data_IF_701938164922
#
_entry.id   IF_701938164922
#
_cell.length_a   1.000
_cell.length_b   1.000
_cell.length_c   1.000
_cell.angle_alpha   90.00
_cell.angle_beta   90.00
_cell.angle_gamma   90.00
#
_symmetry.space_group_name_H-M   'P 1'
#
loop_
_entity.id
_entity.type
_entity.pdbx_description
1 polymer ?
#
# COMPACT_ATOMS: atom_id res chain seq x y z
N UNK A 1 -7.68 1.53 9.07
CA UNK A 1 -7.69 0.79 8.82
C UNK A 1 -5.88 0.55 8.89
N UNK A 2 -5.30 -0.34 10.18
CA UNK A 2 -4.51 -0.19 10.20
C UNK A 2 -4.16 -2.28 10.50
N UNK A 3 -3.17 -2.68 9.50
CA UNK A 3 -2.96 -4.19 9.32
C UNK A 3 -1.56 -4.52 9.34
N UNK A 4 -0.80 -4.69 10.21
CA UNK A 4 0.80 -5.43 10.75
C UNK A 4 0.87 -6.74 10.81
N UNK A 5 1.91 -7.25 9.71
CA UNK A 5 2.00 -8.71 10.49
C UNK A 5 3.79 -8.40 10.76
N UNK A 6 4.42 -9.44 11.18
CA UNK A 6 5.79 -9.70 11.22
C UNK A 6 6.69 -9.01 10.14
N UNK A 7 7.74 -8.37 10.12
CA UNK A 7 8.41 -8.24 11.12
C UNK A 7 8.09 -6.40 11.71
N UNK A 8 7.17 -5.84 10.69
CA UNK A 8 6.67 -4.80 11.03
C UNK A 8 5.34 -4.27 12.30
N UNK A 9 4.71 -5.65 12.70
CA UNK A 9 4.30 -5.29 14.07
C UNK A 9 4.91 -5.33 14.88
N UNK A 10 6.47 -6.23 15.36
CA UNK A 10 7.51 -5.54 16.29
C UNK A 10 8.06 -4.71 15.84
N UNK A 11 8.47 -3.96 14.86
CA UNK A 11 9.45 -2.64 14.68
C UNK A 11 8.31 -1.43 14.67
N UNK A 12 7.43 -1.25 14.38
CA UNK A 12 6.53 -0.38 14.63
C UNK A 12 5.54 -0.46 15.60
N UNK A 13 6.13 -1.53 16.96
CA UNK A 13 5.44 -1.17 17.96
C UNK A 13 5.05 0.05 18.68
N UNK A 14 4.04 0.62 19.37
CA UNK A 14 4.05 2.22 19.64
C UNK A 14 4.06 3.07 18.81
N UNK A 15 4.22 2.99 17.52
CA UNK A 15 4.64 4.29 16.94
C UNK A 15 3.38 4.01 16.00
N UNK A 16 3.14 5.40 15.36
CA UNK A 16 2.41 5.36 13.99
C UNK A 16 2.87 4.70 13.01
N UNK A 17 2.31 3.42 12.14
CA UNK A 17 2.54 3.34 11.14
C UNK A 17 2.79 4.11 9.65
N UNK A 18 1.93 5.54 9.84
CA UNK A 18 1.33 6.44 8.64
C UNK A 18 2.55 7.48 8.81
N UNK A 19 3.53 7.28 9.73
CA UNK A 19 4.69 8.18 9.64
C UNK A 19 6.07 7.28 9.52
N UNK A 20 6.23 6.47 9.94
CA UNK A 20 7.63 4.95 9.93
C UNK A 20 6.94 5.43 8.74
N UNK A 21 6.11 4.84 7.67
CA UNK A 21 6.22 4.59 6.46
C UNK A 21 7.04 5.92 5.69
N UNK A 22 6.60 7.06 5.83
CA UNK A 22 7.67 8.34 5.29
C UNK A 22 8.77 8.16 5.39
N UNK A 23 9.34 7.59 6.54
CA UNK A 23 11.02 7.91 7.02
C UNK A 23 11.68 6.98 6.00
N UNK A 24 10.95 6.23 5.62
CA UNK A 24 11.09 4.96 4.61
C UNK A 24 12.04 5.13 3.85
N UNK A 25 13.40 4.55 3.17
CA UNK A 25 14.33 5.77 2.50
C UNK A 25 14.78 3.86 1.37
N UNK A 26 15.02 4.18 0.00
CA UNK A 26 15.39 3.20 -1.03
C UNK A 26 15.05 3.77 -2.33
N UNK A 27 14.89 2.92 -3.22
CA UNK A 27 15.15 2.56 -4.70
C UNK A 27 13.45 3.04 -5.04
N UNK A 28 13.25 4.61 -5.77
CA UNK A 28 12.23 4.97 -5.88
C UNK A 28 12.00 4.09 -7.30
N UNK A 29 10.89 3.38 -7.68
CA UNK A 29 10.48 2.81 -8.96
C UNK A 29 9.68 3.32 -9.54
N UNK A 30 8.75 4.36 -9.12
CA UNK A 30 7.61 5.12 -9.68
C UNK A 30 7.19 6.32 -8.49
N UNK A 31 7.36 7.29 -9.18
CA UNK A 31 6.83 8.43 -7.93
C UNK A 31 5.39 9.32 -9.11
N UNK A 32 4.37 9.39 -9.28
CA UNK A 32 3.57 10.28 -9.39
C UNK A 32 2.63 10.89 -8.22
N UNK A 33 1.93 12.13 -8.31
CA UNK A 33 1.06 13.03 -7.74
C UNK A 33 0.20 12.39 -6.90
N UNK A 34 0.19 10.98 -7.07
CA UNK A 34 -1.22 10.38 -6.22
C UNK A 34 -0.32 8.98 -5.69
N UNK A 35 0.56 8.50 -6.42
CA UNK A 35 1.12 7.42 -6.04
C UNK A 35 2.57 7.25 -6.13
N UNK A 36 3.16 6.82 -5.17
CA UNK A 36 5.15 6.36 -4.74
C UNK A 36 5.15 5.03 -4.81
N UNK A 37 5.89 4.61 -5.57
CA UNK A 37 6.29 2.65 -5.37
C UNK A 37 7.80 2.86 -5.14
N UNK A 38 8.18 2.21 -3.92
CA UNK A 38 9.15 2.31 -2.74
C UNK A 38 9.96 1.09 -2.57
N UNK A 39 11.03 0.69 -3.22
CA UNK A 39 12.16 -0.53 -2.74
C UNK A 39 12.82 -0.11 -1.88
N UNK A 40 12.62 -0.74 -0.37
CA UNK A 40 13.62 -0.67 0.97
C UNK A 40 14.10 -2.06 1.10
N UNK A 41 15.02 -2.02 2.50
CA UNK A 41 15.69 -3.17 3.12
C UNK A 41 15.19 -2.92 4.11
N UNK A 42 14.30 -3.78 4.99
CA UNK A 42 14.34 -3.61 6.76
C UNK A 42 14.63 -5.40 6.91
N UNK A 43 15.19 -5.45 8.37
CA UNK A 43 15.17 -6.44 8.89
C UNK A 43 15.75 -7.78 8.21
N UNK A 44 16.87 -7.33 7.00
CA UNK A 44 17.77 -8.53 5.91
C UNK A 44 16.71 -9.24 4.74
N UNK A 45 15.11 -8.48 4.97
CA UNK A 45 14.87 -8.69 4.01
C UNK A 45 14.52 -7.51 2.80
N UNK A 46 14.13 -7.13 1.56
CA UNK A 46 13.86 -6.36 0.82
C UNK A 46 12.26 -6.26 0.73
N UNK A 47 11.14 -5.20 0.69
CA UNK A 47 10.16 -5.27 0.69
C UNK A 47 9.82 -3.66 -0.55
N UNK A 48 8.83 -4.30 -1.07
CA UNK A 48 8.02 -2.47 -1.72
C UNK A 48 6.85 -2.20 -0.89
N UNK A 49 6.80 -0.95 -0.48
CA UNK A 49 5.86 0.04 -0.44
C UNK A 49 5.35 0.51 -1.66
N UNK A 50 3.94 0.77 -1.64
CA UNK A 50 3.08 1.24 -2.38
C UNK A 50 2.49 2.17 -1.94
N UNK A 51 2.79 2.94 -1.74
CA UNK A 51 1.83 4.70 -1.13
C UNK A 51 1.09 5.27 -1.98
N UNK A 52 -0.26 5.33 -1.72
CA UNK A 52 -1.24 6.11 -2.58
C UNK A 52 -1.36 7.30 -1.59
N UNK A 53 -1.26 8.39 -2.06
CA UNK A 53 -1.78 9.61 -2.28
C UNK A 53 -3.45 9.93 -2.68
N UNK A 54 -4.29 10.58 -2.09
CA UNK A 54 -5.72 10.79 -2.22
C UNK A 54 -6.02 11.11 -3.67
N UNK A 55 -6.89 10.33 -4.23
CA UNK A 55 -7.26 10.83 -5.81
C UNK A 55 -8.26 12.32 -5.58
N UNK A 56 -8.06 13.17 -6.70
CA UNK A 56 -8.45 14.88 -7.17
C UNK A 56 -9.93 13.87 -7.11
N UNK A 57 -11.14 15.13 -6.46
CA UNK A 57 -12.66 15.57 -6.58
C UNK A 57 -12.31 15.51 -7.89
N UNK A 58 -11.90 15.75 -9.15
CA UNK A 58 -12.41 15.71 -10.57
C UNK A 58 -12.18 14.65 -10.85
N UNK A 59 -11.08 13.46 -10.21
CA UNK A 59 -10.53 12.23 -10.90
C UNK A 59 -11.83 11.82 -10.81
N UNK A 60 -12.12 11.54 -9.20
CA UNK A 60 -13.86 10.94 -8.60
C UNK A 60 -14.84 11.27 -9.40
N UNK A 61 -15.12 12.36 -9.69
CA UNK A 61 -16.75 13.07 -10.42
C UNK A 61 -16.41 12.26 -11.97
N UNK A 62 -14.78 12.25 -12.61
CA UNK A 62 -14.55 11.65 -13.72
C UNK A 62 -15.11 10.46 -13.69
N UNK A 63 -14.46 9.21 -13.06
CA UNK A 63 -14.75 8.21 -12.92
C UNK A 63 -16.24 7.57 -12.94
N UNK A 64 -16.87 8.06 -11.54
CA UNK A 64 -18.35 8.11 -11.55
C UNK A 64 -19.26 8.60 -12.20
N UNK A 65 -19.23 9.61 -13.15
CA UNK A 65 -19.76 9.67 -14.74
C UNK A 65 -19.37 8.84 -15.48
N UNK A 66 -18.06 8.08 -15.35
CA UNK A 66 -17.81 7.33 -16.28
C UNK A 66 -18.55 5.74 -16.17
N UNK A 67 -18.91 5.45 -15.06
CA UNK A 67 -19.33 4.67 -14.47
C UNK A 67 -18.86 3.09 -14.03
N UNK A 68 -16.99 4.15 -13.45
CA UNK A 68 -16.53 3.35 -13.25
C UNK A 68 -16.08 3.72 -11.66
N UNK A 69 -15.73 2.52 -10.61
CA UNK A 69 -15.41 2.94 -9.31
C UNK A 69 -14.34 3.64 -8.57
N UNK A 70 -13.86 5.30 -8.33
CA UNK A 70 -12.53 5.46 -8.09
C UNK A 70 -11.80 4.75 -7.34
N UNK A 71 -10.23 4.73 -7.46
CA UNK A 71 -9.42 4.31 -7.21
C UNK A 71 -9.05 4.87 -6.15
N UNK A 72 -9.31 4.41 -4.43
CA UNK A 72 -9.36 5.60 -3.57
C UNK A 72 -8.27 5.42 -2.49
N UNK A 73 -7.31 4.07 -2.60
CA UNK A 73 -6.16 3.85 -2.05
C UNK A 73 -6.12 2.34 -2.51
N UNK A 74 -4.82 2.02 -1.40
CA UNK A 74 -4.19 0.40 -1.81
C UNK A 74 -5.13 -0.97 -1.49
N UNK A 75 -6.58 -0.81 -0.80
CA UNK A 75 -7.65 -1.74 -0.78
C UNK A 75 -7.43 -2.81 -1.41
N UNK A 76 -7.96 -2.22 -3.27
CA UNK A 76 -7.93 -3.29 -3.97
C UNK A 76 -6.43 -4.34 -4.30
N UNK A 77 -5.40 -3.07 -3.86
CA UNK A 77 -3.94 -4.38 -4.37
C UNK A 77 -4.22 -5.34 -3.03
N UNK A 78 -4.55 -5.02 -1.68
CA UNK A 78 -4.43 -5.63 -0.79
C UNK A 78 -5.57 -7.22 -0.40
N UNK A 79 -6.96 -6.32 -0.90
CA UNK A 79 -7.88 -7.39 -1.01
C UNK A 79 -7.23 -8.57 -2.42
N UNK A 80 -6.53 -8.28 -3.68
CA UNK A 80 -6.70 -8.51 -4.15
C UNK A 80 -5.20 -9.87 -4.13
N UNK A 81 -4.31 -9.83 -3.61
CA UNK A 81 -3.15 -10.49 -3.11
C UNK A 81 -3.98 -11.57 -1.81
N UNK A 82 -4.95 -11.49 -1.24
CA UNK A 82 -5.16 -12.51 -0.29
C UNK A 82 -6.17 -13.05 -1.08
N UNK A 83 -7.31 -12.69 -2.08
CA UNK A 83 -8.04 -13.49 -2.74
C UNK A 83 -7.01 -14.28 -3.85
N UNK A 84 -6.08 -13.86 -4.33
CA UNK A 84 -5.31 -14.94 -4.99
C UNK A 84 -4.64 -16.06 -4.08
N UNK A 85 -3.72 -15.46 -3.23
CA UNK A 85 -3.34 -16.81 -2.18
C UNK A 85 -4.59 -17.32 -1.77
N UNK A 86 -5.78 -17.16 -1.24
CA UNK A 86 -6.76 -17.92 -0.94
C UNK A 86 -7.34 -19.31 -2.01
N UNK A 87 -6.99 -18.77 -3.18
CA UNK A 87 -6.93 -19.91 -4.17
C UNK A 87 -6.16 -20.82 -4.89
N UNK A 88 -4.77 -20.20 -3.90
CA UNK A 88 -3.58 -20.73 -4.56
C UNK A 88 -2.75 -19.92 -5.97
N UNK A 89 -3.33 -18.91 -5.71
CA UNK A 89 -2.66 -18.86 -6.82
C UNK A 89 -1.26 -18.01 -6.49
N UNK A 90 -0.08 -18.19 -6.66
CA UNK A 90 1.24 -17.41 -6.44
C UNK A 90 1.31 -15.59 -6.89
N UNK A 91 1.70 -15.05 -5.59
CA UNK A 91 1.39 -13.91 -5.63
C UNK A 91 2.09 -13.19 -4.83
N UNK A 92 2.19 -11.68 -4.10
CA UNK A 92 3.13 -11.11 -3.45
C UNK A 92 2.47 -11.17 -1.87
N UNK A 93 3.05 -11.22 -0.40
CA UNK A 93 2.89 -11.30 0.52
C UNK A 93 2.88 -9.61 1.01
N UNK A 94 1.34 -9.56 1.46
CA UNK A 94 1.10 -8.39 2.31
C UNK A 94 1.19 -8.61 3.69
N UNK A 95 1.95 -8.01 3.84
CA UNK A 95 2.57 -7.62 5.87
C UNK A 95 2.50 -6.41 6.22
N UNK A 96 1.65 -5.29 5.45
CA UNK A 96 1.14 -4.17 6.19
C UNK A 96 0.22 -3.31 5.42
N UNK A 97 -0.66 -3.04 5.76
CA UNK A 97 -1.89 -2.72 5.38
C UNK A 97 -1.75 -1.35 6.40
N UNK A 98 -2.55 0.38 5.78
CA UNK A 98 -2.76 1.48 6.18
C UNK A 98 -3.60 1.97 5.46
N UNK A 99 -5.41 2.37 5.95
CA UNK A 99 -5.51 3.38 4.97
C UNK A 99 -6.78 4.11 6.16
N UNK A 100 -6.61 5.50 5.63
CA UNK A 100 -7.26 6.85 6.29
C UNK A 100 -8.23 7.68 5.95
#
# INVERSE_FOLDING_TARGET
MVELKEPFATLWRGKDPFEEVKTLQGEVFRELETRRTLRFEMAGKSYFLKWHRGTTLKEIIKNLLSLRMPVLGADREWNAIHRLRDVGVDTMYGVAFGEK
#
